data_IF_014506607042
#
_entry.id   IF_014506607042
#
_cell.length_a   1.000
_cell.length_b   1.000
_cell.length_c   1.000
_cell.angle_alpha   90.00
_cell.angle_beta   90.00
_cell.angle_gamma   90.00
#
_symmetry.space_group_name_H-M   'P 1'
#
loop_
_entity.id
_entity.type
_entity.pdbx_description
1 polymer ?
#
# COMPACT_ATOMS: atom_id res chain seq x y z
N UNK A 1 -0.58 11.50 1.56
CA UNK A 1 1.06 12.06 1.68
C UNK A 1 1.29 13.18 2.22
N UNK A 2 2.42 13.79 2.28
CA UNK A 2 2.88 15.50 2.48
C UNK A 2 2.47 15.61 0.90
N UNK A 3 1.83 17.07 1.23
CA UNK A 3 2.18 17.51 -0.44
C UNK A 3 3.72 17.87 -0.88
N UNK A 4 3.88 17.78 -1.94
CA UNK A 4 5.60 18.53 -2.92
C UNK A 4 5.54 19.37 -2.42
N UNK A 5 7.02 19.97 -2.15
CA UNK A 5 7.41 20.99 -1.89
C UNK A 5 7.17 22.15 -2.87
N UNK A 6 7.12 23.65 -2.81
CA UNK A 6 6.47 24.47 -3.35
C UNK A 6 7.85 25.06 -4.30
N UNK A 7 7.60 24.71 -5.51
CA UNK A 7 8.85 25.30 -6.53
C UNK A 7 9.59 26.55 -6.53
N UNK A 8 10.99 26.59 -6.75
CA UNK A 8 11.35 28.25 -6.57
C UNK A 8 11.12 29.16 -7.01
N UNK A 9 10.98 30.25 -6.29
CA UNK A 9 10.61 31.73 -7.40
C UNK A 9 11.05 31.48 -8.36
N UNK A 10 10.97 32.00 -9.64
CA UNK A 10 11.30 32.49 -11.11
C UNK A 10 12.59 33.74 -10.51
N UNK A 11 13.57 33.53 -11.35
CA UNK A 11 14.69 34.47 -11.44
C UNK A 11 13.98 36.03 -12.03
N UNK A 12 14.34 37.12 -11.49
CA UNK A 12 13.96 38.35 -11.43
C UNK A 12 14.11 38.62 -12.92
N UNK A 13 12.96 39.46 -13.95
CA UNK A 13 13.74 39.42 -15.12
C UNK A 13 15.03 40.69 -15.75
N UNK A 14 15.15 40.52 -16.86
CA UNK A 14 16.76 41.34 -17.14
C UNK A 14 15.97 43.12 -16.87
N UNK A 15 17.05 43.90 -16.65
CA UNK A 15 16.35 45.53 -16.61
C UNK A 15 16.15 45.65 -18.28
N UNK A 16 14.66 46.47 -18.35
CA UNK A 16 14.92 46.78 -20.01
C UNK A 16 16.33 48.00 -20.00
N UNK A 17 16.29 47.70 -21.53
CA UNK A 17 17.52 48.50 -22.29
C UNK A 17 16.95 49.97 -22.32
N UNK A 18 18.27 50.92 -21.99
CA UNK A 18 18.24 52.84 -21.47
C UNK A 18 17.19 52.82 -23.18
N UNK A 19 16.49 53.91 -23.25
CA UNK A 19 15.61 54.33 -23.80
C UNK A 19 16.46 54.97 -25.05
N UNK A 20 16.52 55.34 -26.39
CA UNK A 20 17.43 55.97 -27.43
C UNK A 20 17.40 57.56 -27.08
N UNK A 21 18.60 58.11 -27.10
CA UNK A 21 18.63 59.36 -26.50
C UNK A 21 18.07 60.01 -27.83
N UNK A 22 17.32 60.98 -27.43
CA UNK A 22 16.17 62.35 -28.17
C UNK A 22 17.34 62.88 -29.18
N UNK A 23 16.60 63.43 -30.15
CA UNK A 23 17.39 64.05 -30.92
C UNK A 23 17.82 65.86 -30.04
N UNK A 24 19.32 65.62 -30.97
CA UNK A 24 19.58 67.32 -30.33
C UNK A 24 19.07 68.42 -30.95
N UNK A 25 18.06 69.36 -30.27
CA UNK A 25 17.64 70.51 -30.42
C UNK A 25 18.16 71.17 -31.25
N UNK A 26 18.00 71.88 -32.29
CA UNK A 26 18.17 73.06 -33.39
C UNK A 26 18.97 73.81 -32.36
N UNK A 27 20.46 73.99 -33.12
CA UNK A 27 21.49 75.28 -32.74
C UNK A 27 21.03 76.17 -32.35
N UNK A 28 20.75 76.90 -31.15
CA UNK A 28 20.83 77.99 -30.70
C UNK A 28 21.64 78.21 -29.85
N UNK A 29 22.58 79.82 -29.81
CA UNK A 29 23.31 80.15 -28.86
C UNK A 29 23.35 79.18 -27.66
N UNK A 30 24.55 77.99 -27.87
CA UNK A 30 24.70 77.17 -26.41
C UNK A 30 23.78 76.99 -25.02
N UNK A 31 22.92 76.52 -25.62
CA UNK A 31 21.40 75.57 -24.63
C UNK A 31 22.38 74.67 -23.92
N UNK A 32 21.92 75.05 -22.57
CA UNK A 32 22.82 73.69 -21.45
C UNK A 32 21.93 72.43 -21.96
N UNK A 33 22.94 71.85 -21.77
CA UNK A 33 22.66 70.27 -21.88
C UNK A 33 21.27 70.20 -21.73
N UNK A 34 20.71 69.03 -22.24
CA UNK A 34 19.45 68.35 -21.75
C UNK A 34 19.37 67.41 -20.58
N UNK A 35 18.53 67.26 -19.45
CA UNK A 35 18.91 66.40 -18.49
C UNK A 35 19.04 65.06 -19.16
N UNK A 36 19.60 63.94 -18.56
CA UNK A 36 19.52 62.83 -18.74
C UNK A 36 18.19 62.04 -19.10
N UNK A 37 18.08 61.22 -19.82
CA UNK A 37 16.88 60.56 -19.68
C UNK A 37 16.44 59.89 -18.75
N UNK A 38 14.99 59.80 -17.97
CA UNK A 38 14.82 58.80 -17.17
C UNK A 38 15.24 57.35 -17.58
N UNK A 39 15.36 57.26 -16.49
CA UNK A 39 15.99 55.40 -16.06
C UNK A 39 14.56 54.45 -16.82
N UNK A 40 14.86 53.76 -17.49
CA UNK A 40 13.39 52.95 -17.51
C UNK A 40 12.75 52.45 -16.40
N UNK A 41 11.46 52.11 -16.33
CA UNK A 41 11.14 50.86 -15.22
C UNK A 41 11.62 49.54 -15.26
N UNK A 42 11.72 49.33 -14.22
CA UNK A 42 12.52 47.49 -13.77
C UNK A 42 11.43 46.50 -14.22
N UNK A 43 11.92 45.67 -15.15
CA UNK A 43 11.00 44.83 -15.93
C UNK A 43 10.46 43.77 -14.43
N UNK A 44 9.10 43.66 -15.11
CA UNK A 44 8.22 42.52 -14.01
C UNK A 44 8.85 41.44 -13.77
N UNK A 45 8.65 41.01 -12.54
CA UNK A 45 9.16 39.96 -11.47
C UNK A 45 8.10 38.60 -12.53
N UNK A 46 9.55 37.51 -13.08
CA UNK A 46 8.80 36.79 -13.90
C UNK A 46 7.78 36.11 -13.05
N UNK A 47 6.50 35.23 -13.56
CA UNK A 47 5.79 34.27 -13.13
C UNK A 47 6.39 33.14 -12.03
N UNK A 48 6.07 32.90 -10.87
CA UNK A 48 6.46 32.02 -9.81
C UNK A 48 6.24 30.41 -10.59
N UNK A 49 7.26 29.71 -10.62
CA UNK A 49 7.43 28.32 -10.87
C UNK A 49 6.11 27.48 -10.90
N UNK A 50 5.96 26.58 -11.53
CA UNK A 50 5.09 25.43 -10.95
C UNK A 50 5.26 24.82 -9.93
N UNK A 51 3.97 24.27 -9.20
CA UNK A 51 4.34 23.81 -7.96
C UNK A 51 4.78 21.66 -8.42
N UNK A 52 5.77 22.07 -7.43
CA UNK A 52 6.32 20.37 -7.95
C UNK A 52 5.33 19.06 -7.78
N UNK A 53 5.46 18.05 -8.43
CA UNK A 53 4.64 16.85 -8.26
C UNK A 53 4.49 16.63 -7.09
N UNK A 54 3.04 16.55 -6.28
CA UNK A 54 3.04 15.26 -5.29
C UNK A 54 3.93 14.11 -5.28
N UNK A 55 4.31 14.12 -4.05
CA UNK A 55 4.82 12.85 -3.70
C UNK A 55 4.29 11.80 -3.61
N UNK A 56 4.99 10.75 -3.22
CA UNK A 56 4.14 8.99 -3.75
C UNK A 56 3.11 8.96 -2.76
N UNK A 57 1.79 8.56 -2.49
CA UNK A 57 1.04 8.23 -1.51
C UNK A 57 1.23 7.13 -0.68
N UNK A 58 1.95 7.08 0.15
CA UNK A 58 1.92 5.71 0.80
C UNK A 58 0.09 5.04 0.99
N UNK A 59 0.92 3.68 0.62
CA UNK A 59 -0.43 3.08 0.69
C UNK A 59 -1.08 2.78 1.96
N UNK A 60 -2.46 2.88 2.15
CA UNK A 60 -3.19 2.01 3.12
C UNK A 60 -3.00 0.71 3.37
N UNK A 61 -2.38 0.58 5.31
CA UNK A 61 -2.08 -0.63 5.90
C UNK A 61 -2.92 -1.89 5.70
N UNK A 62 -4.71 -1.51 5.46
CA UNK A 62 -5.61 -2.66 5.08
C UNK A 62 -5.75 -2.82 3.46
N UNK A 63 -5.48 -2.07 2.46
CA UNK A 63 -5.14 -2.36 1.39
C UNK A 63 -4.04 -3.40 1.09
N UNK A 64 -2.71 -3.23 1.62
CA UNK A 64 -1.44 -3.62 2.02
C UNK A 64 -1.97 -5.02 2.22
N UNK A 65 -2.54 -5.35 3.11
CA UNK A 65 -3.12 -6.85 3.73
C UNK A 65 -3.62 -7.30 2.88
N UNK A 66 -4.51 -6.84 2.54
CA UNK A 66 -5.34 -7.35 0.94
C UNK A 66 -4.13 -7.82 -0.04
N UNK A 67 -3.75 -7.28 -0.41
CA UNK A 67 -2.68 -7.40 -1.42
C UNK A 67 -1.78 -8.81 -1.21
N UNK A 68 -1.39 -8.72 0.17
CA UNK A 68 -0.39 -9.84 0.72
C UNK A 68 -1.64 -11.36 0.79
N UNK A 69 -2.80 -11.21 1.33
CA UNK A 69 -3.89 -12.13 1.15
C UNK A 69 -3.97 -12.22 -0.23
N UNK A 70 -4.41 -11.37 -1.10
CA UNK A 70 -4.40 -12.20 -2.76
C UNK A 70 -3.47 -12.67 -3.22
N UNK A 71 -1.93 -12.39 -3.02
CA UNK A 71 -0.85 -13.11 -3.06
C UNK A 71 -0.85 -14.57 -2.85
N UNK A 72 -0.89 -14.12 -1.76
CA UNK A 72 -0.92 -16.03 -1.18
C UNK A 72 -2.18 -17.04 -1.73
N UNK A 73 -3.23 -16.52 -1.76
CA UNK A 73 -4.55 -17.10 -1.99
C UNK A 73 -3.98 -17.59 -3.72
N UNK A 74 -3.19 -16.77 -4.65
CA UNK A 74 -3.04 -17.32 -5.99
C UNK A 74 -2.12 -18.50 -5.77
N UNK A 75 -1.19 -18.38 -4.79
CA UNK A 75 -0.36 -19.68 -4.86
C UNK A 75 -0.82 -20.72 -3.75
N UNK A 76 -1.61 -20.41 -2.97
CA UNK A 76 -2.80 -21.53 -2.42
C UNK A 76 -3.44 -22.32 -3.50
N UNK A 77 -4.12 -21.95 -4.47
CA UNK A 77 -4.39 -22.35 -5.39
C UNK A 77 -3.69 -23.26 -5.55
N UNK A 78 -2.64 -23.02 -6.29
CA UNK A 78 -1.89 -24.00 -7.23
C UNK A 78 -1.37 -25.01 -6.47
N UNK A 79 -0.33 -24.79 -5.35
CA UNK A 79 0.15 -25.73 -4.38
C UNK A 79 -0.88 -26.70 -3.69
N UNK A 80 -2.05 -26.55 -3.44
CA UNK A 80 -3.20 -27.29 -2.82
C UNK A 80 -4.12 -27.45 -3.51
N UNK A 81 -4.15 -27.33 -4.07
CA UNK A 81 -5.33 -27.67 -6.01
C UNK A 81 -7.00 -28.82 -5.44
N UNK A 82 -6.09 -29.76 -4.32
CA UNK A 82 -6.85 -30.74 -4.30
C UNK A 82 -7.67 -30.66 -2.93
N UNK A 83 -6.92 -29.59 -1.70
CA UNK A 83 -7.10 -29.78 -0.18
C UNK A 83 -8.06 -29.22 -0.23
N UNK A 84 -8.94 -29.17 0.90
CA UNK A 84 -10.09 -28.32 1.60
C UNK A 84 -9.27 -27.21 2.30
N UNK A 85 -9.97 -26.18 2.42
CA UNK A 85 -10.03 -24.64 2.96
C UNK A 85 -10.99 -24.39 3.86
N UNK A 86 -10.72 -24.04 4.99
CA UNK A 86 -11.12 -23.12 5.70
C UNK A 86 -10.98 -21.63 6.09
N UNK A 87 -12.05 -20.81 5.43
CA UNK A 87 -12.11 -19.30 4.82
C UNK A 87 -12.54 -18.73 5.86
N UNK A 88 -11.92 -18.08 6.93
CA UNK A 88 -12.55 -17.30 8.36
C UNK A 88 -12.49 -15.85 8.06
N UNK A 89 -13.73 -15.53 7.92
CA UNK A 89 -14.07 -13.86 7.58
C UNK A 89 -14.01 -12.92 9.21
N UNK A 90 -13.87 -11.73 9.13
CA UNK A 90 -13.56 -10.82 10.05
C UNK A 90 -14.82 -10.70 10.60
N UNK A 91 -16.06 -11.15 9.97
CA UNK A 91 -17.94 -11.25 10.58
C UNK A 91 -17.79 -12.06 11.13
N UNK A 92 -16.45 -12.98 11.72
CA UNK A 92 -17.11 -14.51 12.62
C UNK A 92 -17.67 -15.42 11.47
N UNK A 93 -18.08 -15.39 10.26
CA UNK A 93 -18.92 -16.15 9.42
C UNK A 93 -17.58 -17.06 8.80
N UNK A 94 -17.72 -18.28 8.69
CA UNK A 94 -17.11 -19.16 7.94
C UNK A 94 -17.53 -19.88 6.79
N UNK A 95 -16.12 -20.34 5.96
CA UNK A 95 -17.11 -21.06 4.67
C UNK A 95 -16.04 -21.97 4.39
N UNK A 96 -15.61 -23.22 3.91
CA UNK A 96 -14.93 -24.15 3.19
C UNK A 96 -15.76 -24.99 2.28
N UNK A 97 -14.00 -25.55 1.83
CA UNK A 97 -14.37 -26.00 0.01
C UNK A 97 -12.75 -25.73 -0.33
N UNK A 98 -12.66 -26.50 -1.42
CA UNK A 98 -11.46 -26.11 -2.20
C UNK A 98 -11.37 -24.62 -3.12
N UNK A 99 -10.19 -24.15 -2.87
CA UNK A 99 -10.35 -22.87 -3.32
C UNK A 99 -9.71 -23.26 -4.71
N UNK A 100 -11.15 -22.35 -5.51
CA UNK A 100 -11.21 -22.41 -6.81
C UNK A 100 -10.40 -21.09 -7.84
N UNK A 101 -11.37 -20.04 -7.88
CA UNK A 101 -10.53 -19.15 -8.73
C UNK A 101 -10.39 -17.67 -7.97
N UNK A 102 -10.07 -16.81 -8.53
CA UNK A 102 -10.27 -15.61 -8.19
C UNK A 102 -10.65 -14.90 -9.01
N UNK A 103 -11.65 -13.93 -8.68
CA UNK A 103 -12.09 -12.87 -9.37
C UNK A 103 -12.47 -11.58 -8.99
N UNK A 104 -12.58 -10.90 -10.25
CA UNK A 104 -12.57 -10.95 -11.65
C UNK A 104 -10.57 -11.59 -11.89
N UNK A 105 -10.15 -12.39 -12.87
CA UNK A 105 -9.34 -13.19 -12.39
C UNK A 105 -7.87 -11.21 -13.05
N UNK A 106 -7.19 -11.90 -12.09
CA UNK A 106 -6.06 -10.54 -12.42
C UNK A 106 -5.73 -9.78 -10.85
N UNK A 107 -4.67 -8.93 -11.19
CA UNK A 107 -3.79 -8.45 -10.01
C UNK A 107 -5.31 -7.37 -8.75
N UNK A 108 -6.69 -7.68 -9.67
CA UNK A 108 -7.59 -6.73 -8.80
C UNK A 108 -8.80 -7.48 -8.53
N UNK A 109 -8.28 -8.67 -8.06
CA UNK A 109 -9.26 -10.04 -7.46
C UNK A 109 -9.99 -9.42 -6.38
N UNK A 110 -11.25 -9.06 -6.44
CA UNK A 110 -12.25 -9.17 -5.06
C UNK A 110 -12.69 -9.99 -4.33
N UNK A 111 -12.78 -11.78 -5.24
CA UNK A 111 -13.32 -12.13 -4.60
C UNK A 111 -12.38 -13.51 -5.05
N UNK A 112 -12.71 -14.39 -3.64
CA UNK A 112 -12.34 -16.10 -4.00
C UNK A 112 -12.86 -17.14 -3.75
N UNK A 113 -13.60 -17.85 -4.93
CA UNK A 113 -14.38 -18.35 -5.38
C UNK A 113 -14.30 -19.83 -4.85
N UNK A 114 -15.27 -20.60 -4.07
CA UNK A 114 -14.62 -21.79 -3.80
C UNK A 114 -15.67 -22.96 -4.32
N UNK A 115 -15.01 -24.32 -4.42
CA UNK A 115 -15.61 -25.37 -5.35
C UNK A 115 -15.44 -26.60 -4.55
N UNK A 116 -16.38 -27.30 -4.53
CA UNK A 116 -16.93 -28.98 -4.43
C UNK A 116 -15.51 -29.85 -5.10
N UNK A 117 -15.64 -31.07 -4.37
CA UNK A 117 -14.62 -32.00 -4.71
C UNK A 117 -14.41 -32.06 -6.21
N UNK A 118 -15.66 -32.01 -6.79
CA UNK A 118 -15.50 -32.13 -8.43
C UNK A 118 -15.20 -30.92 -9.12
N UNK A 119 -15.07 -29.83 -8.47
CA UNK A 119 -14.24 -28.35 -8.88
C UNK A 119 -15.37 -27.69 -9.18
N UNK A 120 -16.66 -28.04 -8.87
CA UNK A 120 -18.13 -26.85 -9.06
C UNK A 120 -18.34 -25.77 -8.71
N UNK A 121 -18.50 -24.80 -8.72
CA UNK A 121 -18.40 -23.34 -8.18
C UNK A 121 -19.73 -23.72 -6.81
N UNK A 122 -19.47 -23.03 -5.87
CA UNK A 122 -20.11 -23.15 -4.66
C UNK A 122 -20.52 -21.59 -4.13
N UNK A 123 -19.85 -21.28 -3.77
CA UNK A 123 -19.54 -19.62 -2.88
C UNK A 123 -18.70 -18.81 -3.59
N UNK A 124 -18.84 -17.63 -3.25
CA UNK A 124 -17.67 -16.42 -3.63
C UNK A 124 -17.34 -15.91 -2.59
N UNK A 125 -16.15 -15.35 -1.90
CA UNK A 125 -16.28 -14.61 -0.87
C UNK A 125 -15.09 -13.37 -0.67
N UNK A 126 -15.60 -12.46 -0.35
CA UNK A 126 -14.63 -11.18 -0.10
C UNK A 126 -13.36 -11.00 0.30
N UNK A 127 -12.35 -11.15 -0.43
CA UNK A 127 -11.08 -11.11 -0.04
C UNK A 127 -10.67 -10.25 1.01
N UNK A 128 -11.48 -8.78 0.71
CA UNK A 128 -11.14 -7.62 1.69
C UNK A 128 -11.98 -8.32 3.28
N UNK A 129 -12.71 -9.30 3.18
CA UNK A 129 -13.22 -10.18 4.42
C UNK A 129 -12.53 -10.84 5.33
N UNK A 130 -11.19 -11.57 4.56
CA UNK A 130 -10.62 -12.64 5.13
C UNK A 130 -10.03 -12.83 6.31
N UNK A 131 -10.21 -13.37 7.32
CA UNK A 131 -9.61 -13.26 8.58
C UNK A 131 -8.50 -14.15 8.72
N UNK A 132 -8.51 -15.25 8.03
CA UNK A 132 -7.89 -16.36 7.54
C UNK A 132 -7.98 -17.57 6.74
N UNK A 133 -7.44 -18.10 6.05
CA UNK A 133 -6.99 -19.05 5.22
C UNK A 133 -6.38 -20.42 5.49
N UNK A 134 -7.11 -21.47 6.08
CA UNK A 134 -6.32 -22.43 6.84
C UNK A 134 -6.72 -23.78 5.35
N UNK A 135 -5.47 -24.35 5.47
CA UNK A 135 -5.19 -25.42 4.74
C UNK A 135 -5.33 -26.76 5.44
N UNK A 136 -6.40 -27.28 5.13
CA UNK A 136 -6.48 -28.70 6.36
C UNK A 136 -5.95 -30.08 5.72
N UNK A 137 -5.17 -30.84 6.72
CA UNK A 137 -4.78 -31.55 6.56
C UNK A 137 -3.59 -32.02 5.09
N UNK A 138 -3.31 -30.69 5.25
CA UNK A 138 -2.07 -30.29 4.47
C UNK A 138 -0.79 -30.31 5.34
N UNK A 139 0.48 -30.09 4.65
CA UNK A 139 1.24 -29.35 5.36
C UNK A 139 2.39 -28.01 4.80
N UNK A 140 2.91 -27.27 5.74
CA UNK A 140 3.23 -25.99 4.74
C UNK A 140 4.23 -26.06 3.82
N UNK A 141 4.17 -25.57 2.56
CA UNK A 141 4.66 -25.61 1.73
C UNK A 141 6.14 -24.09 2.06
N UNK A 142 7.29 -24.54 1.56
CA UNK A 142 8.18 -23.30 1.73
C UNK A 142 8.28 -22.66 0.16
N UNK A 143 7.83 -23.12 -0.71
CA UNK A 143 7.43 -23.05 -2.23
C UNK A 143 6.96 -20.97 -1.92
N UNK A 144 6.14 -21.07 -1.00
CA UNK A 144 5.00 -20.06 -0.79
C UNK A 144 5.47 -18.47 -0.49
N UNK A 145 5.72 -17.34 -1.19
CA UNK A 145 6.25 -16.19 -1.27
C UNK A 145 5.13 -15.13 -0.94
N UNK A 146 5.79 -14.11 -0.32
CA UNK A 146 5.21 -13.03 0.32
C UNK A 146 5.32 -11.66 -0.35
N UNK A 147 4.73 -10.70 -0.72
CA UNK A 147 5.15 -9.57 -0.83
C UNK A 147 5.92 -8.37 0.21
N UNK A 148 6.95 -7.64 0.10
CA UNK A 148 8.00 -6.94 1.02
C UNK A 148 6.55 -6.07 1.51
N UNK A 149 7.52 -5.22 2.60
CA UNK A 149 6.71 -3.66 2.95
C UNK A 149 6.42 -3.12 2.00
N UNK A 150 5.55 -2.19 1.55
CA UNK A 150 5.57 -1.30 0.40
C UNK A 150 6.50 -0.21 0.06
N UNK A 151 6.55 0.40 -0.23
CA UNK A 151 7.50 1.87 -0.66
C UNK A 151 6.72 2.88 -1.10
N UNK A 152 6.51 3.79 -0.58
CA UNK A 152 6.72 4.10 0.80
C UNK A 152 6.12 3.28 1.72
N UNK A 153 6.43 2.73 3.50
CA UNK A 153 5.70 1.79 3.86
C UNK A 153 4.64 3.10 4.25
N UNK A 154 3.25 2.01 5.12
CA UNK A 154 1.98 2.65 5.36
C UNK A 154 2.35 3.27 6.72
N UNK A 155 1.24 4.42 6.96
CA UNK A 155 1.54 5.21 7.96
C UNK A 155 0.53 5.19 8.84
N UNK A 156 0.64 5.63 10.29
CA UNK A 156 -0.78 5.84 10.63
C UNK A 156 -1.66 5.00 11.83
N UNK A 157 -2.11 5.14 12.79
CA UNK A 157 -2.61 4.16 13.33
C UNK A 157 -2.55 2.67 13.23
N UNK A 158 -3.51 2.07 11.92
CA UNK A 158 -3.40 1.20 11.51
C UNK A 158 -2.29 0.51 11.32
N UNK A 159 -1.44 1.04 10.78
CA UNK A 159 -0.12 0.87 10.67
C UNK A 159 0.80 0.34 11.28
N UNK A 160 0.82 0.92 12.65
CA UNK A 160 1.08 0.99 14.10
C UNK A 160 0.88 -0.34 14.98
N UNK A 161 -0.49 -0.69 14.53
CA UNK A 161 -1.10 -1.50 14.79
C UNK A 161 -0.99 -3.12 14.40
N UNK A 162 -0.67 -3.26 13.44
CA UNK A 162 -0.12 -3.91 12.53
C UNK A 162 0.88 -4.23 12.51
N UNK A 163 1.91 -3.34 12.77
CA UNK A 163 3.41 -3.63 13.40
C UNK A 163 3.58 -4.21 14.21
N UNK A 164 2.40 -3.48 15.47
CA UNK A 164 2.90 -3.81 17.11
C UNK A 164 2.03 -5.98 16.70
N UNK A 165 0.96 -5.95 16.11
CA UNK A 165 0.91 -7.61 16.40
C UNK A 165 2.22 -8.58 15.26
N UNK A 166 3.03 -7.74 14.19
CA UNK A 166 4.13 -8.66 14.13
C UNK A 166 5.27 -8.78 15.32
N UNK A 167 5.46 -7.61 16.07
CA UNK A 167 6.17 -7.33 16.73
C UNK A 167 5.78 -8.33 18.23
N UNK A 168 4.31 -8.91 18.29
CA UNK A 168 4.50 -9.80 19.23
C UNK A 168 4.00 -11.36 18.85
N UNK A 169 4.18 -11.91 17.78
CA UNK A 169 4.44 -12.33 17.22
C UNK A 169 5.66 -12.77 16.12
N UNK A 170 6.82 -13.16 16.96
CA UNK A 170 7.84 -13.76 16.39
C UNK A 170 8.12 -14.76 15.74
N UNK A 171 8.22 -15.58 14.90
CA UNK A 171 8.63 -17.11 14.32
C UNK A 171 9.21 -17.39 15.56
N UNK A 172 8.76 -18.93 15.56
CA UNK A 172 9.29 -20.05 16.96
C UNK A 172 8.51 -19.96 18.30
N UNK A 173 7.26 -18.55 17.83
CA UNK A 173 6.22 -18.72 19.33
C UNK A 173 5.21 -19.81 19.02
N UNK A 174 4.96 -20.55 19.85
CA UNK A 174 4.39 -21.84 20.39
C UNK A 174 2.70 -21.11 21.41
N UNK A 175 2.09 -22.50 20.92
CA UNK A 175 0.65 -22.21 21.70
C UNK A 175 -0.01 -20.92 21.35
N UNK A 176 0.24 -20.24 20.33
CA UNK A 176 -0.43 -18.84 19.69
C UNK A 176 -1.86 -19.78 19.69
N UNK A 177 -3.24 -18.42 20.19
CA UNK A 177 -4.23 -18.80 19.15
C UNK A 177 -4.82 -17.31 18.90
N UNK A 178 -4.86 -17.23 17.58
CA UNK A 178 -5.21 -15.58 17.29
C UNK A 178 -6.91 -15.92 17.11
N UNK A 179 -7.78 -14.54 17.71
CA UNK A 179 -9.16 -14.91 17.38
C UNK A 179 -9.43 -14.04 16.51
N UNK A 180 -10.27 -13.38 15.62
CA UNK A 180 -11.40 -12.73 14.46
C UNK A 180 -12.73 -12.72 14.07
N UNK A 181 -13.26 -11.90 14.45
CA UNK A 181 -14.93 -12.33 14.25
C UNK A 181 -15.20 -12.81 15.53
N UNK A 182 -14.65 -12.32 16.41
CA UNK A 182 -15.47 -13.25 18.07
C UNK A 182 -14.69 -15.32 17.61
N UNK A 183 -14.08 -15.35 17.03
CA UNK A 183 -14.08 -16.74 16.90
C UNK A 183 -11.85 -17.13 16.74
N UNK A 184 -11.69 -18.12 16.85
CA UNK A 184 -9.93 -18.87 17.08
C UNK A 184 -10.05 -19.30 15.44
N UNK A 185 -9.28 -18.21 14.95
CA UNK A 185 -9.03 -18.22 13.60
C UNK A 185 -7.81 -18.94 13.11
N UNK A 186 -6.97 -19.20 14.05
CA UNK A 186 -5.22 -20.31 13.92
C UNK A 186 -5.02 -20.29 15.15
N UNK A 187 -4.48 -21.46 15.38
CA UNK A 187 -4.36 -21.90 16.64
C UNK A 187 -2.73 -22.77 16.12
N UNK A 188 -1.69 -22.44 16.99
CA UNK A 188 -0.27 -23.33 17.19
C UNK A 188 0.80 -22.64 16.98
N UNK A 189 1.38 -22.93 16.03
CA UNK A 189 3.27 -22.39 16.16
C UNK A 189 3.48 -21.36 15.08
N UNK A 190 4.01 -20.11 15.22
CA UNK A 190 4.46 -19.22 13.95
C UNK A 190 5.78 -19.23 13.46
N UNK A 191 5.62 -20.02 12.44
CA UNK A 191 6.00 -19.75 11.35
C UNK A 191 6.65 -19.17 10.09
N UNK A 192 5.88 -18.05 9.93
CA UNK A 192 6.36 -17.12 9.49
C UNK A 192 5.44 -15.75 9.83
N UNK A 193 6.25 -14.71 9.63
CA UNK A 193 6.26 -13.51 10.06
C UNK A 193 6.10 -12.29 8.90
N UNK A 194 5.16 -12.11 7.92
CA UNK A 194 5.33 -11.25 7.03
C UNK A 194 4.50 -9.95 6.91
N UNK A 195 5.07 -9.00 6.82
CA UNK A 195 3.94 -7.57 6.16
C UNK A 195 2.41 -8.20 5.97
N UNK A 196 1.32 -7.68 6.86
CA UNK A 196 0.25 -8.05 6.32
C UNK A 196 -0.39 -9.54 6.66
N UNK A 197 0.32 -10.48 6.84
CA UNK A 197 0.24 -11.78 7.41
C UNK A 197 1.52 -12.75 8.24
N UNK A 198 0.61 -13.16 9.06
CA UNK A 198 1.06 -14.45 10.41
C UNK A 198 1.14 -16.12 9.69
N UNK A 199 1.86 -16.86 9.58
CA UNK A 199 1.42 -18.15 9.43
C UNK A 199 1.51 -19.28 10.55
N UNK A 200 0.43 -19.57 11.00
CA UNK A 200 0.12 -20.80 12.36
C UNK A 200 0.04 -21.72 11.75
N UNK A 201 0.99 -22.68 12.42
CA UNK A 201 0.86 -24.23 12.15
C UNK A 201 0.40 -24.84 13.61
N UNK A 202 0.22 -26.53 13.38
CA UNK A 202 -0.39 -27.41 14.05
C UNK A 202 0.48 -28.09 13.80
N UNK A 203 0.84 -29.21 15.01
CA UNK A 203 1.94 -30.01 14.87
C UNK A 203 2.64 -30.46 13.85
N UNK A 204 3.78 -30.50 13.24
CA UNK A 204 4.70 -31.22 12.40
C UNK A 204 4.24 -30.31 10.87
N UNK A 205 4.10 -28.96 11.27
CA UNK A 205 3.66 -28.23 9.93
C UNK A 205 2.66 -28.50 9.55
N UNK A 206 1.38 -28.75 10.12
CA UNK A 206 0.65 -29.29 9.26
C UNK A 206 -1.11 -27.95 9.61
N UNK A 207 -1.94 -28.03 8.66
CA UNK A 207 -3.06 -27.62 8.75
C UNK A 207 -2.72 -25.96 9.00
N UNK A 208 -1.83 -25.46 7.94
CA UNK A 208 -1.13 -23.88 8.06
C UNK A 208 -2.40 -23.20 7.94
N UNK A 209 -2.53 -22.03 8.65
CA UNK A 209 -3.35 -21.33 8.42
C UNK A 209 -2.44 -19.66 8.16
N UNK A 210 -2.95 -19.03 7.34
CA UNK A 210 -2.68 -17.87 6.66
C UNK A 210 -3.45 -16.78 7.50
N UNK A 211 -3.13 -15.72 8.26
CA UNK A 211 -4.00 -14.96 8.99
C UNK A 211 -3.37 -13.63 8.49
N UNK A 212 -4.34 -12.86 8.26
CA UNK A 212 -4.31 -11.25 8.17
C UNK A 212 -3.81 -10.57 9.33
N UNK A 213 -2.71 -10.19 9.39
CA UNK A 213 -2.26 -9.17 10.65
C UNK A 213 -3.30 -7.99 10.90
N UNK A 214 -4.20 -7.42 9.83
CA UNK A 214 -4.89 -6.44 10.15
C UNK A 214 -6.51 -7.06 10.06
N UNK A 215 -6.24 -8.48 10.72
CA UNK A 215 -8.07 -8.68 10.93
C UNK A 215 -7.84 -9.11 12.01
N UNK A 216 -6.26 -9.79 12.83
CA UNK A 216 -6.50 -9.94 14.39
C UNK A 216 -6.63 -9.58 15.14
N UNK A 217 -7.62 -9.93 15.76
CA UNK A 217 -8.10 -9.24 17.54
C UNK A 217 -7.79 -9.26 19.02
N UNK A 218 -7.71 -10.52 18.96
CA UNK A 218 -7.46 -11.10 20.38
C UNK A 218 -5.86 -11.89 19.88
N UNK A 219 -5.33 -12.25 20.93
CA UNK A 219 -4.32 -12.90 20.58
C UNK A 219 -3.68 -13.68 22.11
N UNK A 220 -3.81 -14.79 21.90
CA UNK A 220 -3.42 -15.68 23.39
C UNK A 220 -2.25 -16.70 22.99
N UNK A 221 -1.16 -16.64 24.22
CA UNK A 221 -0.19 -17.14 24.19
C UNK A 221 -0.01 -18.20 25.81
#
# INVERSE_FOLDING_TARGET
>A
GPMGATGPAGTAGETGPTGPQGPSGPTGPQGRDGAPGSTGPVGATGPAGPTGPTGPTAAAVGCACVQQMRNVLQQLIQLYPNDNAVVAMDSGNNSSGRLGSLLPAGPNAGLLQLVNSQGVPQEAVSICRIASVRITSASYNNAITYLPVPVPPPTGCDADCEAAIRSYLPVGTTGVAINAGGQTVANGSIIRNEFGMVVVVGPNSSDPAFVSTCKAEIINQ
#
